data_IF_445476077172
#
_entry.id   IF_445476077172
#
_cell.length_a   1.000
_cell.length_b   1.000
_cell.length_c   1.000
_cell.angle_alpha   90.00
_cell.angle_beta   90.00
_cell.angle_gamma   90.00
#
_symmetry.space_group_name_H-M   'P 1'
#
loop_
_entity.id
_entity.type
_entity.pdbx_description
1 polymer ?
#
# COMPACT_ATOMS: atom_id res chain seq x y z
N UNK A 1 -15.50 2.47 -1.02
CA UNK A 1 -15.76 3.09 0.10
C UNK A 1 -16.29 1.94 1.40
N UNK A 2 -16.07 0.28 1.38
CA UNK A 2 -16.42 -0.45 2.19
C UNK A 2 -15.70 -0.66 3.50
N UNK A 3 -14.18 -0.21 3.70
CA UNK A 3 -13.36 -0.14 4.79
C UNK A 3 -13.76 0.80 6.03
N UNK A 4 -14.53 0.72 7.11
CA UNK A 4 -15.44 1.57 8.19
C UNK A 4 -13.81 2.00 9.05
N UNK A 5 -12.83 1.07 9.12
CA UNK A 5 -11.59 1.60 10.40
C UNK A 5 -10.98 0.84 9.79
N UNK A 6 -9.36 1.67 10.40
CA UNK A 6 -8.09 0.90 10.06
C UNK A 6 -7.37 0.70 11.17
N UNK A 7 -6.35 0.04 10.96
CA UNK A 7 -5.44 0.10 12.30
C UNK A 7 -4.06 0.98 11.94
N UNK A 8 -3.44 1.35 13.09
CA UNK A 8 -2.22 1.87 12.95
C UNK A 8 -1.24 1.42 12.35
N UNK A 9 -0.85 1.45 11.30
CA UNK A 9 0.73 0.50 10.70
C UNK A 9 1.19 1.49 9.33
N UNK A 10 2.58 1.18 8.62
CA UNK A 10 3.12 2.25 7.99
C UNK A 10 3.82 1.28 7.24
N UNK A 11 4.32 1.65 6.08
CA UNK A 11 4.76 0.86 4.84
C UNK A 11 5.49 1.69 3.81
N UNK A 12 6.10 0.96 2.96
CA UNK A 12 6.51 1.67 2.62
C UNK A 12 6.40 1.81 0.95
N UNK A 13 5.88 2.91 0.10
CA UNK A 13 5.64 2.96 -0.78
C UNK A 13 6.07 3.31 -2.20
N UNK A 14 6.12 2.01 -3.36
CA UNK A 14 7.02 2.42 -4.66
C UNK A 14 6.51 1.87 -6.08
N UNK A 15 6.50 2.61 -6.78
CA UNK A 15 6.18 2.03 -8.26
C UNK A 15 7.02 0.93 -8.58
N UNK A 16 6.09 -0.27 -9.09
CA UNK A 16 7.01 -1.34 -9.59
C UNK A 16 7.72 -1.04 -11.05
N UNK A 17 7.63 0.24 -11.62
CA UNK A 17 8.39 0.46 -12.78
C UNK A 17 9.71 0.85 -11.89
N UNK A 18 9.72 1.93 -10.67
CA UNK A 18 10.87 1.94 -10.21
C UNK A 18 11.64 1.40 -9.85
N UNK A 19 11.17 0.17 -9.23
CA UNK A 19 11.78 -1.04 -8.76
C UNK A 19 12.02 -2.06 -10.16
N UNK A 20 11.86 -2.09 -10.87
CA UNK A 20 12.60 -2.28 -12.18
C UNK A 20 13.37 -1.58 -12.74
N UNK A 21 13.56 -0.32 -12.88
CA UNK A 21 14.59 0.57 -13.07
C UNK A 21 15.59 0.78 -11.87
N UNK A 22 16.05 0.71 -10.93
CA UNK A 22 15.90 0.35 -9.45
C UNK A 22 17.05 -1.01 -10.07
N UNK A 23 16.29 -2.27 -10.66
CA UNK A 23 17.03 -3.59 -10.88
C UNK A 23 18.44 -2.93 -12.02
N UNK A 24 17.55 -2.57 -12.91
CA UNK A 24 18.62 -2.38 -13.88
C UNK A 24 20.29 -1.83 -13.37
N UNK A 25 19.43 -0.08 -12.64
CA UNK A 25 20.62 0.39 -11.80
C UNK A 25 21.83 -0.36 -10.91
N UNK A 26 21.14 -1.61 -10.83
CA UNK A 26 22.04 -1.92 -9.75
C UNK A 26 23.04 -3.19 -10.49
N UNK A 27 22.36 -3.66 -11.62
CA UNK A 27 23.29 -4.49 -12.41
C UNK A 27 24.40 -3.74 -13.53
N UNK A 28 24.12 -2.46 -13.11
CA UNK A 28 24.77 -1.50 -13.95
C UNK A 28 25.95 -0.73 -12.81
N UNK A 29 25.56 -0.49 -11.83
CA UNK A 29 26.14 0.52 -10.93
C UNK A 29 26.33 0.04 -9.32
N UNK A 30 26.00 -1.20 -9.04
CA UNK A 30 25.90 -1.95 -7.82
C UNK A 30 27.54 -2.53 -7.85
N UNK A 31 27.52 -2.62 -6.43
CA UNK A 31 28.73 -3.24 -6.18
C UNK A 31 28.64 -4.61 -5.45
N UNK A 32 29.83 -5.86 -5.94
CA UNK A 32 29.74 -7.07 -5.51
C UNK A 32 29.57 -7.45 -4.35
N UNK A 33 28.50 -8.29 -3.79
CA UNK A 33 28.39 -8.41 -2.05
C UNK A 33 27.55 -7.37 -1.48
N UNK A 34 27.12 -6.45 -2.21
CA UNK A 34 26.53 -5.14 -1.75
C UNK A 34 25.05 -5.39 -1.91
N UNK A 35 24.08 -4.82 -0.64
CA UNK A 35 22.62 -4.90 -1.17
C UNK A 35 21.93 -3.90 -1.21
N UNK A 36 21.29 -2.98 -1.98
CA UNK A 36 20.27 -1.88 -2.10
C UNK A 36 18.91 -2.03 -1.84
N UNK A 37 18.19 -0.92 -1.35
CA UNK A 37 16.81 -1.11 -0.81
C UNK A 37 16.20 -0.20 -2.09
N UNK A 38 15.87 -0.96 -2.30
CA UNK A 38 14.45 0.30 -3.53
C UNK A 38 13.29 0.60 -3.38
N UNK A 39 13.48 1.74 -2.40
CA UNK A 39 12.51 1.83 -1.65
C UNK A 39 11.89 3.36 -2.67
N UNK A 40 10.60 3.87 -2.23
CA UNK A 40 10.06 5.12 -2.65
C UNK A 40 9.62 6.28 -1.15
N UNK A 41 8.33 6.30 -0.34
CA UNK A 41 8.05 6.51 -0.09
C UNK A 41 7.58 6.29 1.39
N UNK A 42 8.03 6.52 2.68
CA UNK A 42 7.24 6.14 4.34
C UNK A 42 6.10 6.96 3.88
N UNK A 43 5.12 5.93 4.31
CA UNK A 43 3.36 6.24 4.64
C UNK A 43 3.04 5.85 5.74
N UNK A 44 2.25 6.49 6.74
CA UNK A 44 1.00 5.49 7.32
C UNK A 44 -0.17 5.15 6.28
N UNK A 45 -0.77 3.93 6.73
CA UNK A 45 -1.95 3.73 6.33
C UNK A 45 -3.20 4.54 6.26
N UNK A 46 -3.21 5.68 7.28
CA UNK A 46 -3.79 6.80 6.99
C UNK A 46 -3.74 7.69 5.85
N UNK A 47 -2.45 8.30 6.14
CA UNK A 47 -1.87 8.81 4.74
C UNK A 47 -2.29 8.28 3.00
N UNK A 48 -1.99 6.90 3.21
CA UNK A 48 -2.18 6.35 2.17
C UNK A 48 -3.63 6.31 1.89
N UNK A 49 -4.44 6.01 2.71
CA UNK A 49 -5.66 5.90 2.67
C UNK A 49 -6.78 7.47 2.36
N UNK A 50 -5.61 8.79 2.41
CA UNK A 50 -6.25 9.92 2.48
C UNK A 50 -5.99 10.21 1.02
N UNK A 51 -4.67 9.71 0.45
CA UNK A 51 -4.16 9.93 -1.01
C UNK A 51 -5.36 9.48 -1.94
N UNK A 52 -5.62 7.96 -1.82
CA UNK A 52 -6.73 7.21 -2.37
C UNK A 52 -7.66 7.83 -2.40
N UNK A 53 -8.29 8.71 -0.81
CA UNK A 53 -9.50 9.05 -1.31
C UNK A 53 -9.66 10.11 -1.93
N UNK A 54 -8.30 11.00 -2.38
CA UNK A 54 -8.49 12.49 -2.78
C UNK A 54 -8.94 11.85 -4.72
N UNK A 55 -7.94 10.68 -5.00
CA UNK A 55 -7.81 10.22 -6.18
C UNK A 55 -9.01 9.83 -6.56
N UNK A 56 -9.76 8.85 -6.14
CA UNK A 56 -10.72 8.08 -6.22
C UNK A 56 -12.37 9.36 -5.61
N UNK A 57 -12.20 10.24 -4.83
CA UNK A 57 -13.62 10.79 -4.36
C UNK A 57 -14.23 9.90 -3.48
N UNK A 58 -13.46 8.70 -3.11
CA UNK A 58 -14.43 8.23 -1.92
C UNK A 58 -13.99 8.23 -0.91
N UNK A 59 -14.66 8.51 -0.03
CA UNK A 59 -14.28 8.68 1.66
C UNK A 59 -13.58 7.86 2.34
N UNK A 60 -12.39 8.77 2.93
CA UNK A 60 -11.34 8.06 3.68
C UNK A 60 -11.73 7.54 5.12
N UNK A 61 -11.54 6.08 5.60
CA UNK A 61 -11.72 5.68 7.20
C UNK A 61 -11.23 6.70 7.86
N UNK A 62 -12.47 7.09 8.91
CA UNK A 62 -12.06 8.21 9.82
C UNK A 62 -11.74 7.19 11.15
N UNK A 63 -11.92 6.09 11.44
CA UNK A 63 -12.32 5.32 12.81
C UNK A 63 -10.57 4.55 13.17
N UNK A 64 -9.90 4.85 14.12
CA UNK A 64 -8.83 4.14 14.04
C UNK A 64 -9.18 2.98 15.33
N UNK A 65 -8.85 1.48 15.06
CA UNK A 65 -9.07 0.65 16.00
C UNK A 65 -7.75 0.40 16.62
N UNK A 66 -7.61 0.53 18.07
CA UNK A 66 -6.35 0.11 18.81
C UNK A 66 -6.15 -1.22 18.21
N UNK A 67 -4.66 -1.68 18.33
CA UNK A 67 -4.27 -3.30 17.98
C UNK A 67 -4.72 -4.32 19.12
N UNK A 68 -4.70 -4.23 19.68
CA UNK A 68 -5.50 -4.88 21.01
C UNK A 68 -6.97 -5.31 20.33
N UNK A 69 -7.85 -4.47 20.14
CA UNK A 69 -9.33 -4.75 19.98
C UNK A 69 -9.23 -5.21 18.39
N UNK A 70 -8.46 -5.03 17.62
CA UNK A 70 -8.02 -5.82 16.37
C UNK A 70 -7.64 -7.19 16.27
N UNK A 71 -6.87 -7.52 17.21
CA UNK A 71 -6.31 -8.88 17.53
C UNK A 71 -7.56 -9.59 18.35
N UNK A 72 -7.99 -9.20 19.17
CA UNK A 72 -9.49 -10.12 19.95
C UNK A 72 -10.29 -10.43 18.66
N UNK A 73 -10.56 -9.48 17.77
CA UNK A 73 -11.24 -9.57 16.38
C UNK A 73 -11.27 -10.54 15.63
N UNK A 74 -9.62 -10.90 15.64
CA UNK A 74 -8.78 -11.21 14.30
C UNK A 74 -8.97 -13.09 15.21
N UNK A 75 -8.85 -13.64 16.33
CA UNK A 75 -8.66 -14.33 17.49
C UNK A 75 -10.46 -14.82 17.65
N UNK A 76 -10.85 -13.82 17.67
CA UNK A 76 -12.62 -14.70 17.32
C UNK A 76 -12.62 -14.95 16.24
N UNK A 77 -12.76 -14.20 14.83
CA UNK A 77 -12.72 -14.52 13.70
C UNK A 77 -12.10 -16.21 13.44
N UNK A 78 -10.84 -15.94 14.05
CA UNK A 78 -10.09 -17.35 13.72
C UNK A 78 -11.16 -18.70 14.25
N UNK A 79 -11.07 -18.52 15.58
CA UNK A 79 -11.88 -19.78 16.39
C UNK A 79 -13.55 -20.14 15.67
N UNK A 80 -14.16 -19.09 15.04
CA UNK A 80 -15.87 -18.91 14.44
C UNK A 80 -15.79 -19.43 13.46
N UNK A 81 -14.32 -19.31 12.53
CA UNK A 81 -13.83 -20.00 11.27
C UNK A 81 -13.81 -21.12 11.42
N UNK A 82 -12.87 -22.01 12.49
CA UNK A 82 -12.72 -23.31 12.91
C UNK A 82 -13.73 -24.24 13.08
N UNK A 83 -15.25 -23.27 13.61
CA UNK A 83 -16.09 -24.13 13.72
C UNK A 83 -16.74 -24.11 12.54
N UNK A 84 -17.09 -23.00 11.64
CA UNK A 84 -17.95 -23.12 10.45
C UNK A 84 -17.55 -23.58 9.45
N UNK A 85 -16.17 -23.79 9.45
CA UNK A 85 -15.42 -24.35 7.97
C UNK A 85 -14.66 -22.91 7.22
N UNK A 86 -14.97 -22.15 7.39
CA UNK A 86 -14.73 -20.58 6.28
C UNK A 86 -13.43 -20.65 6.76
N UNK A 87 -12.77 -19.71 5.97
CA UNK A 87 -11.57 -18.84 5.76
C UNK A 87 -11.88 -18.01 6.87
N UNK A 88 -10.83 -17.71 7.87
CA UNK A 88 -10.69 -16.11 8.07
C UNK A 88 -10.65 -15.11 7.59
N UNK A 89 -11.47 -14.02 7.78
CA UNK A 89 -11.47 -13.08 7.10
C UNK A 89 -10.71 -11.84 8.32
N UNK A 90 -9.89 -12.19 8.91
CA UNK A 90 -8.50 -10.90 9.51
C UNK A 90 -7.89 -12.02 9.87
N UNK A 91 -6.63 -12.16 9.24
CA UNK A 91 -5.74 -12.53 9.33
C UNK A 91 -5.01 -12.58 10.68
N UNK A 92 -4.61 -13.34 11.76
CA UNK A 92 -3.94 -13.03 12.83
C UNK A 92 -2.67 -12.47 12.52
N UNK A 93 -1.79 -13.03 11.63
CA UNK A 93 -0.49 -12.57 11.25
C UNK A 93 -0.69 -11.39 10.75
N UNK A 94 -1.39 -10.71 10.03
CA UNK A 94 -1.24 -9.40 9.70
C UNK A 94 -2.10 -8.19 10.30
N UNK A 95 -2.27 -8.67 11.59
CA UNK A 95 -2.96 -7.77 12.56
C UNK A 95 -1.75 -7.70 13.40
N UNK A 96 -0.81 -8.40 13.70
CA UNK A 96 0.49 -8.75 14.28
C UNK A 96 1.52 -8.42 13.77
N UNK A 97 1.62 -8.10 12.26
CA UNK A 97 2.82 -7.25 11.45
C UNK A 97 2.26 -5.72 11.69
N UNK A 98 1.17 -5.50 11.63
CA UNK A 98 0.45 -4.36 11.37
C UNK A 98 1.03 -2.97 12.79
N UNK A 99 1.44 -3.82 13.85
CA UNK A 99 1.74 -3.59 15.02
C UNK A 99 3.21 -2.94 14.44
N UNK A 100 4.53 -3.43 13.66
CA UNK A 100 5.12 -2.22 13.18
C UNK A 100 5.37 -1.31 12.10
N UNK A 101 5.53 -0.72 12.18
CA UNK A 101 5.99 0.06 10.39
C UNK A 101 7.16 -0.38 9.85
N UNK A 102 6.40 -0.72 8.72
CA UNK A 102 8.12 -1.50 8.01
C UNK A 102 8.49 -0.37 7.13
N UNK A 103 9.36 0.49 7.62
CA UNK A 103 9.60 2.13 6.74
C UNK A 103 10.95 1.12 6.52
N UNK A 104 11.54 1.95 5.11
CA UNK A 104 12.67 1.75 4.30
C UNK A 104 13.02 2.83 4.23
N UNK A 105 14.73 2.40 4.30
CA UNK A 105 15.75 3.63 4.11
C UNK A 105 16.72 3.23 2.66
N UNK A 106 16.22 3.97 1.77
CA UNK A 106 17.03 3.75 0.05
C UNK A 106 17.70 4.83 0.24
N UNK A 107 18.34 5.37 1.26
CA UNK A 107 19.34 6.63 0.99
C UNK A 107 20.79 6.02 0.36
N UNK A 108 21.26 4.73 0.41
CA UNK A 108 21.82 3.96 0.06
C UNK A 108 21.51 3.82 -1.89
N UNK A 109 20.96 3.22 -2.40
CA UNK A 109 20.57 3.49 -3.50
C UNK A 109 20.35 4.28 -4.08
N UNK A 110 20.15 5.50 -3.53
CA UNK A 110 20.31 7.10 -4.40
C UNK A 110 21.33 7.60 -4.34
N UNK A 111 22.22 7.38 -3.59
CA UNK A 111 23.61 8.05 -3.67
C UNK A 111 24.71 6.93 -4.46
N UNK A 112 24.56 5.82 -4.31
CA UNK A 112 25.23 4.77 -5.11
C UNK A 112 24.81 4.31 -6.50
N UNK A 113 23.62 3.84 -6.54
CA UNK A 113 22.78 3.71 -8.13
C UNK A 113 22.82 4.69 -8.94
N UNK A 114 22.65 6.16 -8.11
CA UNK A 114 21.51 7.12 -8.91
C UNK A 114 19.82 6.61 -8.54
N UNK A 115 19.43 5.94 -8.18
CA UNK A 115 18.16 6.05 -8.18
C UNK A 115 17.33 7.00 -7.27
N UNK A 116 16.03 7.08 -8.25
CA UNK A 116 14.98 8.54 -8.01
C UNK A 116 13.57 7.67 -8.43
N UNK A 117 13.03 7.21 -7.46
CA UNK A 117 11.55 7.03 -7.08
C UNK A 117 10.85 8.08 -7.73
N UNK A 118 10.00 7.41 -8.47
CA UNK A 118 8.67 8.71 -8.70
C UNK A 118 8.14 8.96 -7.36
N UNK A 119 6.76 10.03 -7.88
CA UNK A 119 5.58 10.43 -6.80
C UNK A 119 5.23 8.96 -6.19
N UNK A 120 4.79 9.03 -5.72
CA UNK A 120 3.55 7.89 -4.72
C UNK A 120 2.58 8.22 -5.09
N UNK A 121 2.19 9.29 -5.29
CA UNK A 121 0.68 9.70 -5.66
C UNK A 121 0.37 9.80 -7.46
N UNK A 122 1.52 9.89 -8.41
CA UNK A 122 1.64 9.75 -9.38
C UNK A 122 1.22 7.78 -9.47
N UNK A 123 2.19 6.86 -8.78
CA UNK A 123 1.73 5.47 -8.93
C UNK A 123 0.63 4.92 -8.09
N UNK A 124 -0.08 5.99 -7.05
CA UNK A 124 -1.53 5.29 -6.73
C UNK A 124 -2.45 5.93 -7.76
N UNK A 125 -2.21 7.05 -8.53
CA UNK A 125 -3.21 7.30 -9.84
C UNK A 125 -2.69 6.30 -11.13
N UNK A 126 -1.47 5.80 -11.28
CA UNK A 126 -1.91 4.74 -12.12
C UNK A 126 -2.61 3.63 -11.56
N UNK A 127 -1.89 2.93 -10.24
CA UNK A 127 -2.75 1.77 -9.88
C UNK A 127 -4.16 1.91 -9.84
N UNK A 128 -4.81 2.97 -9.38
CA UNK A 128 -6.20 3.14 -9.55
C UNK A 128 -6.70 3.34 -10.97
N UNK A 129 -5.74 3.94 -11.83
CA UNK A 129 -6.74 3.57 -13.49
C UNK A 129 -6.60 2.37 -13.83
N UNK A 130 -5.47 1.45 -13.71
CA UNK A 130 -5.66 0.02 -14.18
C UNK A 130 -6.68 -0.88 -13.42
N UNK A 131 -7.10 -0.57 -12.47
CA UNK A 131 -8.05 -1.12 -11.70
C UNK A 131 -9.50 -0.95 -12.18
N UNK A 132 -9.59 0.41 -12.79
CA UNK A 132 -10.92 0.92 -13.52
C UNK A 132 -11.28 0.42 -14.44
N UNK A 133 -9.99 0.28 -15.31
CA UNK A 133 -10.10 -0.18 -16.78
C UNK A 133 -10.00 -1.75 -17.17
N UNK A 134 -9.56 -2.09 -16.18
CA UNK A 134 -9.42 -3.49 -16.15
C UNK A 134 -10.85 -4.16 -15.77
N UNK A 135 -12.00 -3.38 -15.29
CA UNK A 135 -13.16 -3.84 -14.36
C UNK A 135 -13.32 -4.23 -13.09
N UNK A 136 -12.14 -4.05 -12.56
CA UNK A 136 -12.11 -4.75 -11.50
C UNK A 136 -12.89 -3.28 -10.04
N UNK A 137 -12.85 -1.67 -10.65
CA UNK A 137 -13.36 -1.25 -9.50
C UNK A 137 -14.44 -0.31 -10.34
N UNK A 138 -15.77 0.41 -10.31
CA UNK A 138 -16.30 1.25 -10.43
C UNK A 138 -16.22 2.43 -9.81
N UNK A 139 -15.57 3.08 -10.26
CA UNK A 139 -15.73 4.89 -9.25
C UNK A 139 -16.77 5.34 -9.97
N UNK A 140 -17.27 6.46 -8.44
CA UNK A 140 -18.40 7.35 -9.42
C UNK A 140 -17.70 8.48 -10.12
N UNK A 141 -18.82 9.12 -10.83
CA UNK A 141 -18.55 9.72 -12.44
C UNK A 141 -17.50 11.14 -11.76
N UNK A 142 -17.37 11.63 -10.24
CA UNK A 142 -16.86 12.99 -10.27
C UNK A 142 -15.57 12.28 -9.46
N UNK A 143 -15.36 11.24 -9.88
CA UNK A 143 -13.82 10.73 -9.29
C UNK A 143 -12.47 11.50 -10.04
N UNK A 144 -11.43 11.83 -9.83
CA UNK A 144 -10.37 12.80 -10.73
C UNK A 144 -9.82 11.80 -11.50
N UNK A 145 -9.93 10.47 -11.32
CA UNK A 145 -9.02 9.35 -12.55
C UNK A 145 -10.02 8.96 -13.23
N UNK A 146 -11.88 9.31 -13.47
CA UNK A 146 -12.39 9.25 -14.05
C UNK A 146 -12.40 9.78 -14.92
N UNK A 147 -12.12 11.26 -14.71
CA UNK A 147 -12.36 12.34 -15.74
C UNK A 147 -11.06 12.12 -16.86
N UNK A 148 -10.17 11.65 -16.22
CA UNK A 148 -8.60 11.56 -17.43
C UNK A 148 -8.68 10.55 -18.58
N UNK A 149 -10.00 9.52 -18.46
CA UNK A 149 -10.16 8.19 -19.00
C UNK A 149 -11.04 8.61 -20.14
N UNK A 150 -11.69 9.46 -20.23
CA UNK A 150 -12.88 9.97 -20.79
C UNK A 150 -12.44 11.48 -21.83
N UNK A 151 -11.19 11.57 -22.03
CA UNK A 151 -11.00 12.92 -23.01
C UNK A 151 -9.44 12.00 -23.76
#
# INVERSE_FOLDING_TARGET
>A
GRMPAYVDTGLNFVAVEDVAEGHLLAAQRGKIGERYLLGGRNMTLKELLDALAKITGLAAPTWRIPHSVALIAACADAAFSRVTGREPRIPIEGVRIARHKMFVNDAKARRELGYQPGTVEAALEHAVRWYVENGYVTLPKHAAVAQVSAA
#
